data_IF_353416403304
#
_entry.id   IF_353416403304
#
_cell.length_a   1.000
_cell.length_b   1.000
_cell.length_c   1.000
_cell.angle_alpha   90.00
_cell.angle_beta   90.00
_cell.angle_gamma   90.00
#
_symmetry.space_group_name_H-M   'P 1'
#
loop_
_entity.id
_entity.type
_entity.pdbx_description
1 polymer ?
#
# COMPACT_ATOMS: atom_id res chain seq x y z
N UNK A 1 -20.19 14.60 2.22
CA UNK A 1 -18.92 13.97 2.24
C UNK A 1 -17.54 14.23 3.26
N UNK A 2 -18.42 14.55 4.49
CA UNK A 2 -17.37 14.85 5.86
C UNK A 2 -17.64 14.35 7.09
N UNK A 3 -16.87 13.17 6.61
CA UNK A 3 -16.97 12.17 8.12
C UNK A 3 -15.64 12.72 8.92
N UNK A 4 -15.69 13.66 9.30
CA UNK A 4 -14.60 14.28 10.48
C UNK A 4 -14.27 13.34 11.26
N UNK A 5 -14.44 12.52 11.21
CA UNK A 5 -13.51 11.76 12.33
C UNK A 5 -12.79 10.36 11.72
N UNK A 6 -12.01 10.52 10.84
CA UNK A 6 -10.60 10.19 10.51
C UNK A 6 -9.73 10.55 11.16
N UNK A 7 -9.91 10.07 12.43
CA UNK A 7 -8.98 10.72 13.58
C UNK A 7 -8.08 11.35 13.10
N UNK A 8 -7.67 12.61 13.42
CA UNK A 8 -6.57 13.49 12.97
C UNK A 8 -5.19 12.55 13.94
N UNK A 9 -4.93 12.15 14.69
CA UNK A 9 -4.38 11.14 15.92
C UNK A 9 -3.75 10.32 14.90
N UNK A 10 -4.61 9.09 14.47
CA UNK A 10 -4.30 8.53 13.37
C UNK A 10 -3.09 8.42 11.99
N UNK A 11 -3.30 9.84 11.23
CA UNK A 11 -2.36 10.15 10.37
C UNK A 11 -0.87 10.46 11.32
N UNK A 12 -1.43 11.23 12.34
CA UNK A 12 -0.04 11.53 13.34
C UNK A 12 0.69 10.73 13.98
N UNK A 13 0.47 8.83 14.31
CA UNK A 13 1.06 8.36 14.37
C UNK A 13 1.44 7.27 13.21
N UNK A 14 0.59 7.44 12.51
CA UNK A 14 1.42 6.68 10.80
C UNK A 14 2.77 7.32 10.59
N UNK A 15 2.60 8.91 10.64
CA UNK A 15 3.82 9.92 10.04
C UNK A 15 4.88 9.35 10.89
N UNK A 16 4.66 9.59 12.51
CA UNK A 16 5.71 9.21 13.70
C UNK A 16 6.52 8.15 13.28
N UNK A 17 5.51 6.86 13.01
CA UNK A 17 5.54 5.63 13.08
C UNK A 17 6.98 5.22 11.62
N UNK A 18 6.65 6.26 10.58
CA UNK A 18 7.36 6.29 9.05
C UNK A 18 8.79 6.87 9.74
N UNK A 19 8.84 8.21 10.56
CA UNK A 19 10.13 8.79 10.52
C UNK A 19 11.05 7.95 11.51
N UNK A 20 10.20 7.00 12.63
CA UNK A 20 11.10 6.13 13.25
C UNK A 20 11.81 5.03 12.14
N UNK A 21 11.03 3.90 11.50
CA UNK A 21 11.23 3.33 11.09
C UNK A 21 12.32 3.80 9.67
N UNK A 22 12.07 4.85 9.56
CA UNK A 22 13.18 5.76 8.50
C UNK A 22 14.81 5.37 8.92
N UNK A 23 14.54 5.76 10.15
CA UNK A 23 16.47 5.65 11.08
C UNK A 23 17.09 4.48 10.58
N UNK A 24 16.59 3.23 10.07
CA UNK A 24 17.23 2.07 9.81
C UNK A 24 17.71 2.47 8.63
N UNK A 25 17.66 3.06 7.53
CA UNK A 25 18.09 3.56 6.40
C UNK A 25 18.98 4.32 6.16
N UNK A 26 20.21 3.79 5.88
CA UNK A 26 21.15 5.18 5.61
C UNK A 26 20.70 5.79 4.91
N UNK A 27 20.10 5.93 3.75
CA UNK A 27 19.21 7.12 2.71
C UNK A 27 17.91 6.51 2.27
N UNK A 28 16.85 7.36 2.03
CA UNK A 28 16.12 6.89 1.83
C UNK A 28 14.75 8.07 1.06
N UNK A 29 13.83 8.21 -0.19
CA UNK A 29 13.82 8.87 -1.08
C UNK A 29 12.29 8.70 -1.31
N UNK A 30 11.03 9.87 -1.14
CA UNK A 30 10.10 9.38 -1.71
C UNK A 30 9.29 9.89 -2.67
N UNK A 31 8.96 8.90 -3.47
CA UNK A 31 8.06 9.46 -4.67
C UNK A 31 6.99 9.14 -5.45
N UNK A 32 6.57 9.98 -5.81
CA UNK A 32 5.22 10.00 -6.50
C UNK A 32 5.08 9.12 -7.78
N UNK A 33 4.53 8.00 -7.95
CA UNK A 33 3.95 7.33 -9.13
C UNK A 33 3.04 7.00 -9.04
N UNK A 34 1.95 6.84 -11.32
CA UNK A 34 1.04 6.83 -11.25
C UNK A 34 0.64 5.00 -10.65
N UNK A 35 -0.72 5.30 -10.46
CA UNK A 35 -1.12 3.71 -10.08
C UNK A 35 -1.35 3.08 -10.74
N UNK A 36 -0.99 2.84 -12.10
CA UNK A 36 -0.68 1.86 -13.18
C UNK A 36 1.26 1.18 -13.06
N UNK A 37 1.45 2.43 -11.98
CA UNK A 37 3.33 1.65 -11.64
C UNK A 37 2.78 0.58 -10.21
N UNK A 38 2.03 1.64 -9.61
CA UNK A 38 1.87 0.67 -8.28
C UNK A 38 0.62 -0.07 -8.17
N UNK A 39 0.88 -1.07 -9.40
CA UNK A 39 0.01 -2.52 -9.39
C UNK A 39 -0.53 -3.13 -7.87
N UNK A 40 0.77 -3.44 -7.48
CA UNK A 40 0.82 -4.08 -6.02
C UNK A 40 0.60 -3.90 -5.35
N UNK A 41 0.73 -2.64 -5.00
CA UNK A 41 0.12 -2.16 -3.25
C UNK A 41 -1.38 -1.77 -3.02
N UNK A 42 -1.45 -1.44 -4.78
CA UNK A 42 -2.57 -0.94 -5.01
C UNK A 42 -4.27 -2.24 -4.96
N UNK A 43 -3.57 -3.38 -5.22
CA UNK A 43 -4.14 -4.42 -4.96
C UNK A 43 -4.28 -4.58 -4.01
N UNK A 44 -2.63 -5.25 -3.03
CA UNK A 44 -2.97 -5.13 -1.55
C UNK A 44 -4.02 -4.63 -0.98
N UNK A 45 -3.85 -3.17 -1.26
CA UNK A 45 -4.74 -1.90 -0.20
C UNK A 45 -6.37 -3.19 -1.01
N UNK A 46 -6.74 -2.90 -1.71
CA UNK A 46 -7.72 -3.68 -2.35
C UNK A 46 -8.51 -4.45 -2.11
N UNK A 47 -7.48 -5.20 -1.79
CA UNK A 47 -7.45 -6.91 -1.39
C UNK A 47 -8.12 -7.02 0.54
N UNK A 48 -7.01 -6.37 0.96
CA UNK A 48 -7.38 -6.15 2.62
C UNK A 48 -8.32 -5.72 2.79
N UNK A 49 -8.83 -4.00 2.24
CA UNK A 49 -10.00 -3.45 2.24
C UNK A 49 -11.31 -4.52 2.19
N UNK A 50 -11.72 -5.14 1.22
CA UNK A 50 -12.71 -6.44 0.95
C UNK A 50 -12.76 -7.15 2.16
N UNK A 51 -11.48 -7.67 2.57
CA UNK A 51 -11.67 -8.27 4.02
C UNK A 51 -11.80 -7.77 4.81
N UNK A 52 -11.66 -6.55 5.56
CA UNK A 52 -11.65 -5.74 6.52
C UNK A 52 -10.44 -5.59 7.06
N UNK A 53 -9.37 -6.00 6.73
CA UNK A 53 -8.05 -5.81 7.37
C UNK A 53 -7.53 -4.64 7.62
N UNK A 54 -6.96 -4.47 9.19
CA UNK A 54 -6.84 -2.93 9.18
C UNK A 54 -5.11 -2.72 9.89
N UNK A 55 -4.72 -3.52 9.73
CA UNK A 55 -3.27 -4.13 10.06
C UNK A 55 -2.09 -4.19 8.94
N UNK A 56 -0.63 -3.40 9.33
CA UNK A 56 0.03 -3.03 8.36
C UNK A 56 0.44 -4.66 7.36
N UNK A 57 0.37 -4.62 6.36
CA UNK A 57 1.18 -5.80 5.55
C UNK A 57 2.55 -6.24 6.30
N UNK A 58 2.63 -7.64 7.14
CA UNK A 58 3.83 -7.95 7.23
C UNK A 58 4.68 -9.35 6.22
N UNK A 59 5.63 -8.95 5.84
CA UNK A 59 6.12 -10.30 5.26
C UNK A 59 6.30 -9.96 3.43
N UNK A 60 5.64 -10.92 3.08
CA UNK A 60 5.48 -11.10 1.67
C UNK A 60 4.04 -10.67 1.29
N UNK A 61 4.09 -10.53 -0.29
CA UNK A 61 2.41 -10.12 -0.68
C UNK A 61 1.82 -11.19 -1.18
N UNK A 62 0.75 -11.16 -0.53
CA UNK A 62 -0.30 -12.62 -0.44
C UNK A 62 -0.56 -12.62 -2.10
N UNK A 63 -0.26 -14.16 -2.43
CA UNK A 63 -0.80 -15.04 -3.31
C UNK A 63 -1.66 -14.36 -4.63
N UNK A 64 -3.23 -14.10 -3.74
CA UNK A 64 -4.22 -14.04 -4.37
C UNK A 64 -3.89 -12.80 -4.84
N UNK A 65 -2.91 -11.49 -4.47
CA UNK A 65 -2.34 -10.20 -5.39
C UNK A 65 -1.47 -10.47 -6.27
N UNK A 66 -0.96 -11.61 -6.38
CA UNK A 66 0.24 -12.04 -7.65
C UNK A 66 -0.72 -12.23 -8.47
N UNK A 67 -2.11 -13.33 -8.00
CA UNK A 67 -3.10 -13.27 -9.63
C UNK A 67 -3.69 -12.66 -9.66
N UNK A 68 -3.88 -11.31 -9.25
CA UNK A 68 -4.62 -10.42 -9.93
C UNK A 68 -3.49 -9.54 -10.79
N UNK A 69 -2.61 -9.40 -10.47
CA UNK A 69 -1.82 -8.51 -11.08
C UNK A 69 -1.35 -9.44 -12.52
N UNK A 70 -1.04 -10.60 -12.36
CA UNK A 70 -0.93 -11.20 -13.71
C UNK A 70 -1.66 -11.25 -14.54
N UNK A 71 -3.29 -11.21 -14.80
CA UNK A 71 -4.42 -10.10 -14.56
C UNK A 71 -4.63 -9.17 -15.60
N UNK A 72 -4.12 -8.13 -14.81
CA UNK A 72 -4.24 -6.67 -14.72
C UNK A 72 -3.32 -7.05 -15.89
N UNK A 73 -1.66 -7.39 -15.97
CA UNK A 73 -0.78 -7.07 -16.78
C UNK A 73 -1.60 -7.15 -18.85
N UNK A 74 -1.22 -5.88 -19.18
CA UNK A 74 -1.68 -6.27 -21.08
C UNK A 74 -0.82 -7.57 -20.89
N UNK A 75 -1.96 -8.83 -21.72
CA UNK A 75 -1.13 -9.36 -22.40
C UNK A 75 -0.40 -8.78 -23.67
N UNK A 76 1.04 -8.86 -22.97
CA UNK A 76 2.00 -8.96 -24.71
C UNK A 76 1.87 -9.81 -25.28
N UNK A 77 0.92 -9.58 -26.51
CA UNK A 77 0.78 -10.51 -27.27
C UNK A 77 1.97 -10.63 -28.50
N UNK A 78 3.39 -10.97 -28.68
CA UNK A 78 4.10 -10.98 -29.89
C UNK A 78 3.68 -11.37 -31.00
#
# INVERSE_FOLDING_TARGET
CQSLEQDRSTIGAIIKDIQEIKTIFNSICFFHIPRTENTYAHLVATEALKKGERHYLVGAVPNIVHRAVERERPRYQN
#
